data_IF_864103489008
#
_entry.id   IF_864103489008
#
_cell.length_a   1.000
_cell.length_b   1.000
_cell.length_c   1.000
_cell.angle_alpha   90.00
_cell.angle_beta   90.00
_cell.angle_gamma   90.00
#
_symmetry.space_group_name_H-M   'P 1'
#
loop_
_entity.id
_entity.type
_entity.pdbx_description
1 polymer ?
#
# COMPACT_ATOMS: atom_id res chain seq x y z
N UNK A 1 17.18 29.97 7.96
CA UNK A 1 15.76 30.30 8.00
C UNK A 1 15.18 28.61 6.68
N UNK A 2 15.38 27.85 6.87
CA UNK A 2 15.07 26.40 6.73
C UNK A 2 14.00 25.30 7.01
N UNK A 3 13.08 25.94 7.65
CA UNK A 3 11.60 25.12 7.81
C UNK A 3 10.79 25.13 7.50
N UNK A 4 10.42 25.50 5.86
CA UNK A 4 9.16 25.03 5.27
C UNK A 4 9.51 23.87 4.00
N UNK A 5 10.00 23.66 3.81
CA UNK A 5 10.49 23.12 2.15
C UNK A 5 11.59 21.69 2.32
N UNK A 6 11.52 21.37 3.59
CA UNK A 6 12.27 19.74 4.10
C UNK A 6 11.23 18.67 4.28
N UNK A 7 10.89 17.24 3.49
CA UNK A 7 9.95 16.26 3.65
C UNK A 7 11.45 15.36 3.54
N UNK A 8 11.32 14.92 4.86
CA UNK A 8 12.62 13.84 5.07
C UNK A 8 11.72 12.32 5.17
N UNK A 9 12.62 11.29 4.15
CA UNK A 9 12.53 10.13 3.87
C UNK A 9 13.08 9.32 4.74
N UNK A 10 13.12 8.10 5.10
CA UNK A 10 14.36 7.38 5.97
C UNK A 10 15.28 7.57 5.27
N UNK A 11 15.97 7.59 4.37
CA UNK A 11 17.23 7.78 3.74
C UNK A 11 17.17 8.89 2.97
N UNK A 12 16.15 9.86 2.62
CA UNK A 12 16.07 10.64 1.69
C UNK A 12 15.70 12.23 2.05
N UNK A 13 16.12 13.48 1.37
CA UNK A 13 15.23 14.77 1.50
C UNK A 13 14.84 14.82 0.52
N UNK A 14 13.79 15.54 0.25
CA UNK A 14 13.15 16.26 -0.96
C UNK A 14 12.89 17.76 -0.69
N UNK A 15 13.51 18.68 -1.17
CA UNK A 15 14.08 20.07 -1.76
C UNK A 15 13.18 20.63 -2.46
N UNK A 16 11.91 21.63 -2.21
CA UNK A 16 11.10 22.45 -3.78
C UNK A 16 12.37 22.92 -4.22
N UNK A 17 13.37 23.88 -3.85
CA UNK A 17 14.01 24.92 -4.26
C UNK A 17 15.44 24.14 -3.81
N UNK A 18 16.51 24.28 -4.88
CA UNK A 18 18.01 24.39 -4.38
C UNK A 18 18.60 25.27 -4.03
N UNK A 19 19.46 25.65 -2.85
CA UNK A 19 20.27 26.76 -2.77
C UNK A 19 21.03 27.76 -3.78
N UNK A 20 20.74 28.59 -4.09
CA UNK A 20 21.51 29.09 -5.03
C UNK A 20 22.93 28.89 -5.06
N UNK A 21 23.72 28.93 -6.69
CA UNK A 21 24.96 28.60 -7.27
C UNK A 21 25.91 29.16 -6.24
N UNK A 22 25.70 30.51 -5.68
CA UNK A 22 27.15 31.37 -4.87
C UNK A 22 26.82 30.93 -3.11
N UNK A 23 25.54 30.17 -2.86
CA UNK A 23 26.00 29.68 -1.56
C UNK A 23 26.92 28.57 -1.15
N UNK A 24 27.81 28.88 -1.18
CA UNK A 24 28.82 27.85 -1.09
C UNK A 24 28.60 26.81 0.67
N UNK A 25 27.90 27.58 1.32
CA UNK A 25 27.90 26.78 2.88
C UNK A 25 27.20 25.43 2.72
N UNK A 26 25.70 26.08 1.95
CA UNK A 26 24.27 25.28 2.37
C UNK A 26 24.53 23.96 0.81
N UNK A 27 25.17 24.54 -0.12
CA UNK A 27 25.34 23.50 -1.14
C UNK A 27 26.56 22.55 -0.47
N UNK A 28 27.46 22.65 0.13
CA UNK A 28 28.63 22.03 0.81
C UNK A 28 27.53 21.21 1.81
N UNK A 29 26.74 21.64 2.74
CA UNK A 29 26.05 20.97 3.57
C UNK A 29 25.48 19.88 2.95
N UNK A 30 24.97 19.96 1.55
CA UNK A 30 23.78 19.21 0.57
C UNK A 30 24.81 18.41 -0.25
N UNK A 31 26.09 18.41 -0.35
CA UNK A 31 26.97 17.18 -0.59
C UNK A 31 27.97 16.33 0.50
N UNK A 32 27.95 17.05 1.30
CA UNK A 32 27.98 16.14 2.93
C UNK A 32 26.87 14.94 2.88
N UNK A 33 25.53 15.61 3.00
CA UNK A 33 24.59 14.94 3.23
C UNK A 33 24.55 13.63 2.02
N UNK A 34 24.35 14.15 0.25
CA UNK A 34 24.72 13.00 -0.53
C UNK A 34 25.99 11.65 -0.07
N UNK A 35 27.32 12.27 0.11
CA UNK A 35 28.48 11.63 1.01
C UNK A 35 28.01 10.51 1.64
N UNK A 36 27.37 10.30 2.47
CA UNK A 36 27.06 9.68 3.32
C UNK A 36 25.41 8.74 3.40
N UNK A 37 25.39 8.95 1.99
CA UNK A 37 23.76 8.04 1.40
C UNK A 37 22.99 8.80 1.34
N UNK A 38 22.55 10.24 2.10
CA UNK A 38 21.25 10.51 2.13
C UNK A 38 20.63 10.85 0.61
N UNK A 39 19.60 10.28 -0.02
CA UNK A 39 18.72 10.71 -1.13
C UNK A 39 18.45 12.69 -1.12
N UNK A 40 19.17 13.32 -1.67
CA UNK A 40 18.64 14.49 -2.19
C UNK A 40 18.17 14.69 -3.10
N UNK A 41 16.79 14.99 -2.85
CA UNK A 41 15.63 14.51 -4.27
C UNK A 41 15.30 16.23 -5.31
N UNK A 42 15.54 16.68 -5.53
CA UNK A 42 15.28 18.32 -6.12
C UNK A 42 14.47 17.86 -7.67
N UNK A 43 13.82 19.42 -7.98
CA UNK A 43 12.66 18.95 -9.11
C UNK A 43 13.70 19.25 -10.55
N UNK A 44 13.26 18.77 -11.47
CA UNK A 44 14.24 18.39 -12.64
C UNK A 44 14.51 20.65 -12.92
N UNK A 45 13.24 21.39 -13.07
CA UNK A 45 13.46 22.55 -13.26
C UNK A 45 14.68 23.43 -12.67
N UNK A 46 14.75 22.72 -11.39
CA UNK A 46 15.82 23.36 -10.34
C UNK A 46 17.06 22.45 -10.79
N UNK A 47 17.10 21.53 -11.20
CA UNK A 47 18.18 20.69 -11.56
C UNK A 47 18.80 21.41 -12.81
N UNK A 48 18.07 21.66 -13.75
CA UNK A 48 18.35 22.41 -14.82
C UNK A 48 18.95 23.89 -15.18
N UNK A 49 18.67 24.37 -13.74
CA UNK A 49 18.74 25.76 -13.59
C UNK A 49 19.91 26.05 -12.44
N UNK A 50 20.10 25.07 -11.58
CA UNK A 50 21.01 25.49 -10.51
C UNK A 50 21.74 24.33 -10.03
N UNK A 51 22.57 23.05 -10.38
CA UNK A 51 22.71 21.88 -10.86
C UNK A 51 23.30 21.24 -9.88
N UNK A 52 22.65 20.33 -8.55
CA UNK A 52 23.12 19.96 -7.82
C UNK A 52 24.36 18.52 -8.36
N UNK A 53 25.51 17.96 -8.52
CA UNK A 53 26.09 17.28 -8.12
C UNK A 53 25.22 16.01 -7.51
N UNK A 54 25.16 14.34 -8.19
CA UNK A 54 24.80 13.01 -8.00
C UNK A 54 22.95 13.29 -6.92
N UNK A 55 22.57 14.81 -7.17
CA UNK A 55 21.04 14.72 -6.66
C UNK A 55 20.45 13.98 -7.20
N UNK A 56 19.37 12.93 -6.85
CA UNK A 56 18.47 12.61 -7.53
C UNK A 56 17.36 13.72 -7.91
N UNK A 57 16.46 13.74 -9.35
CA UNK A 57 15.82 14.11 -10.09
C UNK A 57 14.34 13.80 -10.16
N UNK A 58 13.27 14.76 -9.30
CA UNK A 58 11.98 14.30 -9.72
C UNK A 58 11.49 14.92 -10.58
N UNK A 59 10.42 13.94 -11.55
CA UNK A 59 9.89 14.17 -12.53
C UNK A 59 8.61 13.72 -12.69
N UNK A 60 7.88 14.87 -13.62
CA UNK A 60 6.51 14.33 -13.51
C UNK A 60 6.44 13.20 -14.83
N UNK A 61 5.06 13.03 -15.14
CA UNK A 61 4.60 11.96 -16.77
C UNK A 61 4.82 12.98 -17.71
N UNK A 62 4.53 14.19 -17.43
CA UNK A 62 4.61 15.19 -19.00
C UNK A 62 6.30 15.52 -18.74
N UNK A 63 7.09 15.67 -17.88
CA UNK A 63 7.99 15.79 -17.87
C UNK A 63 8.73 14.58 -18.87
N UNK A 64 9.08 12.95 -18.45
CA UNK A 64 9.08 12.45 -18.84
C UNK A 64 8.65 12.12 -20.76
N UNK A 65 7.50 12.28 -20.74
CA UNK A 65 7.16 12.41 -22.33
C UNK A 65 7.54 13.34 -23.33
N UNK A 66 8.21 14.57 -22.61
CA UNK A 66 8.70 15.34 -23.28
C UNK A 66 10.08 14.90 -23.35
N UNK A 67 10.66 14.48 -22.93
CA UNK A 67 12.28 14.04 -22.60
C UNK A 67 13.17 14.57 -22.29
N UNK A 68 12.78 15.71 -21.67
CA UNK A 68 13.00 16.82 -20.88
C UNK A 68 14.10 16.52 -19.73
N UNK A 69 14.14 14.89 -19.36
CA UNK A 69 15.00 14.03 -18.67
C UNK A 69 16.73 14.04 -19.01
N UNK A 70 16.14 14.45 -20.35
CA UNK A 70 17.52 13.63 -21.07
C UNK A 70 18.58 14.48 -21.08
N UNK A 71 18.48 16.10 -20.88
CA UNK A 71 19.39 16.95 -20.95
C UNK A 71 19.97 16.92 -19.39
N UNK A 72 20.07 15.94 -18.08
CA UNK A 72 20.29 15.45 -17.51
C UNK A 72 21.79 14.82 -18.04
N UNK A 73 22.97 14.74 -16.69
CA UNK A 73 23.71 13.99 -17.02
C UNK A 73 23.33 12.36 -17.29
N UNK A 74 24.03 11.57 -18.02
CA UNK A 74 23.89 10.41 -18.15
C UNK A 74 24.46 9.83 -16.61
N UNK A 75 23.64 8.69 -16.35
CA UNK A 75 23.65 7.86 -14.64
C UNK A 75 22.36 9.10 -13.49
N UNK A 76 21.93 9.76 -14.40
CA UNK A 76 21.12 10.53 -13.32
C UNK A 76 20.48 9.75 -12.69
N UNK A 77 19.79 9.70 -11.61
CA UNK A 77 18.72 9.26 -10.28
C UNK A 77 17.65 9.67 -10.65
N UNK A 78 16.58 9.20 -11.13
CA UNK A 78 15.29 9.54 -11.19
C UNK A 78 14.06 8.94 -10.66
N UNK A 79 13.46 10.14 -9.97
CA UNK A 79 12.65 9.79 -9.07
C UNK A 79 11.28 10.24 -9.85
N UNK A 80 9.78 9.24 -9.50
CA UNK A 80 9.10 9.91 -10.49
C UNK A 80 7.63 10.44 -9.54
N UNK A 81 7.21 11.54 -10.13
CA UNK A 81 5.91 11.85 -9.01
C UNK A 81 5.09 11.57 -10.04
N UNK A 82 4.06 10.73 -9.29
CA UNK A 82 2.63 10.59 -10.04
C UNK A 82 1.42 10.95 -9.04
N UNK A 83 0.21 11.10 -9.88
CA UNK A 83 -1.02 11.20 -9.31
C UNK A 83 -1.96 9.85 -9.40
N UNK A 84 -2.03 8.87 -9.75
CA UNK A 84 -2.40 7.82 -10.34
C UNK A 84 -3.93 8.17 -10.95
N UNK A 85 -4.25 9.75 -10.49
CA UNK A 85 -5.41 9.79 -11.89
C UNK A 85 -5.40 9.97 -13.05
N UNK A 86 -3.99 10.00 -13.51
CA UNK A 86 -3.81 10.53 -14.87
C UNK A 86 -4.59 9.33 -15.94
N UNK A 87 -4.51 9.07 -17.25
CA UNK A 87 -4.89 8.37 -18.26
C UNK A 87 -3.68 7.05 -17.94
N UNK A 88 -4.42 6.17 -18.02
CA UNK A 88 -4.35 4.88 -17.90
C UNK A 88 -2.97 4.42 -19.42
N UNK A 89 -3.00 5.32 -20.34
CA UNK A 89 -1.91 5.24 -21.28
C UNK A 89 -0.67 5.64 -20.98
N UNK A 90 -0.62 6.85 -20.44
CA UNK A 90 0.43 7.69 -19.42
C UNK A 90 1.55 6.80 -18.76
N UNK A 91 0.67 5.95 -17.97
CA UNK A 91 1.93 4.82 -17.68
C UNK A 91 2.73 3.94 -17.84
N UNK A 92 2.06 3.55 -19.00
CA UNK A 92 3.32 3.06 -20.55
C UNK A 92 4.82 3.61 -20.22
N UNK A 93 4.78 4.89 -20.05
CA UNK A 93 6.52 5.73 -20.39
C UNK A 93 7.00 5.16 -19.24
N UNK A 94 6.31 4.63 -17.85
CA UNK A 94 6.80 4.14 -16.54
C UNK A 94 7.97 2.62 -17.23
N UNK A 95 7.73 1.93 -17.98
CA UNK A 95 8.70 0.64 -18.33
C UNK A 95 9.54 1.01 -19.25
N UNK A 96 9.86 2.30 -19.82
CA UNK A 96 11.20 2.51 -20.46
C UNK A 96 12.03 3.57 -19.37
N UNK A 97 11.80 3.71 -18.57
CA UNK A 97 12.31 4.64 -17.28
C UNK A 97 12.83 3.95 -15.71
N UNK A 98 14.18 4.00 -15.92
CA UNK A 98 14.44 3.14 -14.38
C UNK A 98 14.55 4.33 -13.22
N UNK A 99 13.44 4.28 -13.14
CA UNK A 99 12.57 5.13 -11.66
C UNK A 99 13.46 4.33 -10.39
N UNK A 100 14.14 4.93 -9.74
CA UNK A 100 14.21 4.58 -8.29
C UNK A 100 13.36 4.79 -7.02
N UNK A 101 12.36 5.53 -7.22
CA UNK A 101 11.14 5.35 -6.69
C UNK A 101 10.37 6.05 -7.43
N UNK A 102 8.94 6.19 -6.88
CA UNK A 102 7.31 7.02 -7.25
C UNK A 102 7.31 7.30 -6.18
N UNK A 103 7.13 8.94 -6.25
CA UNK A 103 6.51 9.74 -5.27
C UNK A 103 4.86 9.68 -5.77
N UNK A 104 3.97 9.26 -4.98
CA UNK A 104 2.67 9.19 -5.22
C UNK A 104 1.88 10.32 -4.38
N UNK A 105 1.57 11.34 -5.28
CA UNK A 105 0.92 12.86 -4.88
C UNK A 105 0.04 13.14 -5.34
N UNK A 106 -1.20 13.07 -4.30
CA UNK A 106 -2.65 13.49 -4.68
C UNK A 106 -3.31 14.76 -3.89
N UNK A 107 -3.11 16.22 -4.56
CA UNK A 107 -3.21 17.26 -3.66
C UNK A 107 -4.58 17.24 -2.87
N UNK A 108 -5.02 17.42 -1.71
CA UNK A 108 -6.69 17.02 -1.43
C UNK A 108 -7.47 18.27 -1.58
N UNK A 109 -6.57 18.97 -2.49
CA UNK A 109 -7.77 20.24 -2.84
C UNK A 109 -8.55 19.63 -4.20
N UNK A 110 -8.58 18.52 -4.74
CA UNK A 110 -9.29 18.06 -5.31
C UNK A 110 -9.77 17.00 -6.01
N UNK A 111 -11.52 17.46 -5.20
CA UNK A 111 -12.79 16.22 -4.79
C UNK A 111 -12.78 15.31 -6.70
N UNK A 112 -11.97 15.27 -7.33
CA UNK A 112 -12.18 14.36 -8.28
C UNK A 112 -12.03 12.92 -8.35
N UNK A 113 -11.16 12.55 -7.55
CA UNK A 113 -10.53 11.15 -7.53
C UNK A 113 -10.21 11.28 -5.96
N UNK A 114 -10.59 10.34 -5.34
CA UNK A 114 -10.25 9.63 -3.96
C UNK A 114 -8.76 8.78 -3.92
N UNK A 115 -8.08 9.00 -2.76
CA UNK A 115 -6.67 8.65 -3.12
C UNK A 115 -6.70 7.23 -3.00
N UNK A 116 -7.24 6.77 -2.51
CA UNK A 116 -7.52 4.91 -2.08
C UNK A 116 -7.63 4.25 -3.84
N UNK A 117 -8.24 5.11 -4.67
CA UNK A 117 -8.62 4.79 -6.30
C UNK A 117 -7.39 5.31 -7.23
N UNK A 118 -6.93 6.17 -6.76
CA UNK A 118 -5.46 6.68 -7.25
C UNK A 118 -4.47 5.75 -7.37
N UNK A 119 -4.48 5.33 -6.03
CA UNK A 119 -2.98 4.39 -6.01
C UNK A 119 -3.44 3.24 -5.56
N UNK A 120 -4.90 2.62 -5.82
CA UNK A 120 -4.94 1.69 -6.50
C UNK A 120 -4.69 1.21 -7.78
N UNK A 121 -5.20 1.80 -8.63
CA UNK A 121 -5.22 1.87 -10.25
C UNK A 121 -3.69 1.88 -10.60
N UNK A 122 -2.19 2.69 -9.34
CA UNK A 122 -1.20 2.83 -9.94
C UNK A 122 -0.15 1.18 -9.61
N UNK A 123 -0.53 0.65 -8.10
CA UNK A 123 -0.49 -0.70 -7.73
C UNK A 123 -0.80 -1.49 -8.94
N UNK A 124 -2.05 -1.86 -9.16
CA UNK A 124 -2.24 -2.55 -10.49
C UNK A 124 -2.04 -2.84 -11.45
N UNK A 125 -1.72 -1.67 -11.67
CA UNK A 125 -0.77 -0.94 -13.13
C UNK A 125 1.11 -1.90 -12.63
N UNK A 126 1.47 -1.66 -11.64
CA UNK A 126 2.91 -2.13 -11.43
C UNK A 126 2.83 -3.18 -11.07
N UNK A 127 1.82 -4.25 -10.63
CA UNK A 127 1.72 -5.18 -10.75
C UNK A 127 1.66 -6.02 -11.40
N UNK A 128 0.64 -5.56 -12.86
CA UNK A 128 -0.01 -5.97 -13.86
C UNK A 128 1.24 -6.13 -14.77
N UNK A 129 2.54 -4.97 -14.90
CA UNK A 129 3.46 -4.68 -15.52
C UNK A 129 4.70 -5.26 -14.70
N UNK A 130 4.54 -6.36 -13.57
CA UNK A 130 5.62 -7.05 -12.93
C UNK A 130 7.00 -5.80 -12.25
N UNK A 131 6.40 -4.58 -12.61
CA UNK A 131 7.20 -3.57 -12.06
C UNK A 131 7.55 -3.33 -10.21
N UNK A 132 8.61 -3.67 -9.98
CA UNK A 132 8.78 -3.48 -8.91
C UNK A 132 10.12 -1.93 -8.40
N UNK A 133 9.43 -1.34 -8.15
CA UNK A 133 9.62 0.29 -8.05
C UNK A 133 9.18 0.50 -6.43
N UNK A 134 9.75 1.09 -5.94
CA UNK A 134 9.32 1.66 -4.35
C UNK A 134 8.49 2.74 -4.66
N UNK A 135 7.26 2.39 -4.05
CA UNK A 135 5.76 3.98 -4.06
C UNK A 135 6.19 4.42 -2.92
N UNK A 136 6.55 5.90 -3.02
CA UNK A 136 6.04 6.76 -1.86
C UNK A 136 5.01 7.09 -1.58
N UNK A 137 4.30 7.19 -0.45
CA UNK A 137 2.81 7.85 -0.53
C UNK A 137 3.04 9.31 0.29
N UNK A 138 3.28 10.39 -0.50
CA UNK A 138 3.45 11.78 -0.16
C UNK A 138 1.92 12.33 0.62
N UNK A 139 1.98 11.69 1.84
CA UNK A 139 0.90 12.67 2.39
C UNK A 139 0.68 14.03 2.93
N UNK A 140 0.12 14.42 1.83
CA UNK A 140 -0.11 16.21 3.06
C UNK A 140 -1.27 16.54 3.66
N UNK A 141 -0.81 17.36 4.94
CA UNK A 141 -1.96 17.41 6.05
C UNK A 141 -2.45 19.26 5.67
N UNK A 142 -3.53 19.33 5.68
CA UNK A 142 -4.14 20.64 5.46
C UNK A 142 -2.92 21.61 7.13
N UNK A 143 -2.83 23.31 6.10
CA UNK A 143 -2.70 23.88 7.08
C UNK A 143 -3.10 24.22 8.60
N UNK A 144 -3.20 24.09 9.75
CA UNK A 144 -3.86 24.77 10.92
C UNK A 144 -4.23 22.98 11.48
N UNK A 145 -3.76 22.05 10.97
CA UNK A 145 -4.87 20.30 11.88
C UNK A 145 -4.19 20.54 13.35
N UNK A 146 -4.83 20.52 14.06
CA UNK A 146 -4.69 19.98 15.46
C UNK A 146 -3.78 18.41 15.43
N UNK A 147 -2.62 18.81 16.92
CA UNK A 147 -1.57 17.61 16.73
C UNK A 147 -2.31 15.93 16.68
N UNK A 148 -3.50 16.12 17.22
CA UNK A 148 -4.16 15.12 17.59
C UNK A 148 -4.82 14.60 16.29
N UNK A 149 -5.37 15.06 15.70
CA UNK A 149 -6.23 15.26 14.29
C UNK A 149 -4.93 14.55 13.18
N UNK A 150 -3.46 15.42 13.32
CA UNK A 150 -2.36 14.48 12.32
C UNK A 150 -2.01 13.12 12.74
N UNK A 151 -1.79 13.43 14.21
CA UNK A 151 -1.72 11.75 14.42
C UNK A 151 -2.54 10.20 13.97
N UNK A 152 -3.94 10.62 14.41
CA UNK A 152 -5.11 9.75 13.97
C UNK A 152 -5.27 9.53 12.66
N UNK A 153 -5.38 10.96 11.55
CA UNK A 153 -4.46 10.76 10.33
C UNK A 153 -3.93 9.83 9.56
N UNK A 154 -2.53 10.25 10.19
CA UNK A 154 -1.46 9.41 9.87
C UNK A 154 -1.90 7.69 9.92
N UNK A 155 -1.84 7.67 10.93
CA UNK A 155 -2.16 6.32 11.55
C UNK A 155 -3.38 5.70 10.43
N UNK A 156 -4.36 6.02 10.63
CA UNK A 156 -5.83 5.94 9.29
C UNK A 156 -5.03 5.97 8.12
N UNK A 157 -4.07 6.46 7.75
CA UNK A 157 -3.57 6.75 5.83
C UNK A 157 -2.58 5.77 5.82
N UNK A 158 -1.75 5.02 6.90
CA UNK A 158 -0.56 4.21 6.83
C UNK A 158 -1.35 3.13 7.08
N UNK A 159 -2.55 2.57 7.67
CA UNK A 159 -3.41 1.34 7.72
C UNK A 159 -3.59 1.30 6.33
N UNK A 160 -4.40 2.49 5.27
CA UNK A 160 -4.96 2.14 4.47
C UNK A 160 -4.07 1.58 2.80
N UNK A 161 -3.16 2.46 3.31
CA UNK A 161 -2.03 2.13 2.50
C UNK A 161 -1.30 0.63 2.56
N UNK A 162 -1.37 -0.11 3.73
CA UNK A 162 -1.14 -1.60 3.88
C UNK A 162 -2.09 -2.36 3.11
N UNK A 163 -3.56 -2.06 3.22
CA UNK A 163 -4.55 -2.59 2.78
C UNK A 163 -4.23 -2.32 1.48
N UNK A 164 -4.20 -1.26 1.04
CA UNK A 164 -4.54 -1.31 -0.42
C UNK A 164 -2.83 -2.20 -1.25
N UNK A 165 -2.40 -2.43 -0.58
CA UNK A 165 -0.75 -3.73 -0.81
C UNK A 165 -1.61 -4.96 -0.62
N UNK A 166 -1.97 -5.30 0.17
CA UNK A 166 -3.11 -6.45 0.37
C UNK A 166 -3.79 -6.69 -0.91
N UNK A 167 -4.97 -5.51 -0.83
CA UNK A 167 -5.90 -6.25 -1.90
C UNK A 167 -5.31 -6.32 -3.67
N UNK A 168 -4.15 -5.31 -3.53
CA UNK A 168 -3.34 -5.55 -5.11
C UNK A 168 -2.35 -6.74 -4.91
N UNK A 169 -2.33 -7.87 -4.06
CA UNK A 169 -1.47 -8.89 -3.64
C UNK A 169 -0.13 -8.35 -3.99
N UNK A 170 0.23 -7.43 -3.44
CA UNK A 170 1.86 -7.08 -3.78
C UNK A 170 2.66 -7.55 -2.58
N UNK A 171 1.77 -7.51 -0.87
CA UNK A 171 2.09 -7.59 0.19
C UNK A 171 1.02 -8.05 0.90
N UNK A 172 1.43 -9.24 2.01
CA UNK A 172 0.35 -9.49 2.89
C UNK A 172 0.90 -8.99 4.09
N UNK A 173 0.09 -8.56 5.05
CA UNK A 173 0.33 -7.44 6.21
C UNK A 173 -0.57 -8.28 7.87
N UNK A 174 -1.68 -8.92 7.10
CA UNK A 174 -2.38 -9.47 8.68
C UNK A 174 -3.37 -10.27 7.47
N UNK A 175 -4.23 -11.21 8.34
CA UNK A 175 -5.09 -12.40 7.65
C UNK A 175 -6.14 -12.00 6.76
N UNK A 176 -6.24 -12.29 5.70
CA UNK A 176 -7.30 -12.25 4.75
C UNK A 176 -8.39 -12.66 4.79
N UNK A 177 -9.57 -12.11 4.50
CA UNK A 177 -11.30 -12.72 5.32
C UNK A 177 -12.04 -12.45 4.32
N UNK A 178 -12.36 -13.23 3.56
CA UNK A 178 -13.79 -13.68 2.86
C UNK A 178 -14.92 -13.80 3.75
N UNK A 179 -15.88 -12.98 3.32
CA UNK A 179 -17.54 -13.54 4.14
C UNK A 179 -18.44 -13.35 2.75
N UNK A 180 -19.01 -14.04 2.93
CA UNK A 180 -20.54 -13.72 2.27
C UNK A 180 -21.05 -13.38 3.04
N UNK A 181 -22.30 -12.01 1.93
CA UNK A 181 -23.18 -11.32 2.77
C UNK A 181 -24.39 -12.03 3.52
N UNK A 182 -24.54 -11.60 4.49
CA UNK A 182 -26.12 -12.23 5.04
C UNK A 182 -26.93 -12.28 4.45
N UNK A 183 -27.66 -13.25 3.84
CA UNK A 183 -28.72 -13.67 3.16
C UNK A 183 -29.89 -14.58 3.86
N UNK A 184 -30.91 -15.01 3.08
CA UNK A 184 -32.11 -16.00 3.70
C UNK A 184 -32.05 -17.48 3.98
N UNK A 185 -30.12 -17.75 3.26
CA UNK A 185 -29.82 -19.01 3.50
C UNK A 185 -29.07 -18.94 4.79
N UNK A 186 -28.48 -18.50 5.43
CA UNK A 186 -27.34 -17.90 6.34
C UNK A 186 -28.03 -18.36 7.96
N UNK A 187 -26.93 -19.14 8.48
CA UNK A 187 -27.79 -19.87 9.55
C UNK A 187 -26.95 -19.57 10.64
N UNK A 188 -26.56 -18.73 10.48
CA UNK A 188 -25.76 -17.90 12.06
C UNK A 188 -25.48 -16.64 11.86
N UNK A 189 -25.19 -15.24 12.66
CA UNK A 189 -24.60 -14.14 12.26
C UNK A 189 -23.56 -14.18 11.96
N UNK A 190 -22.95 -14.17 10.36
CA UNK A 190 -21.79 -14.05 9.67
C UNK A 190 -20.86 -12.97 10.21
N UNK A 191 -21.27 -11.85 10.90
CA UNK A 191 -21.06 -10.19 10.93
C UNK A 191 -20.31 -10.55 12.75
N UNK A 192 -20.83 -11.26 13.69
CA UNK A 192 -20.58 -11.46 14.83
C UNK A 192 -19.26 -12.35 14.72
N UNK A 193 -19.50 -13.82 14.14
CA UNK A 193 -18.27 -14.63 14.33
C UNK A 193 -17.17 -14.35 13.39
N UNK A 194 -17.65 -13.51 12.15
CA UNK A 194 -16.58 -12.46 11.54
C UNK A 194 -15.56 -11.77 12.42
N UNK A 195 -16.22 -11.02 12.91
CA UNK A 195 -15.59 -9.93 14.10
C UNK A 195 -15.14 -11.05 15.33
N UNK A 196 -15.27 -12.11 15.85
CA UNK A 196 -14.35 -12.55 16.56
C UNK A 196 -13.65 -13.44 16.06
N UNK A 197 -13.63 -14.37 15.17
CA UNK A 197 -12.39 -14.71 14.44
C UNK A 197 -11.45 -13.60 13.75
N UNK A 198 -11.74 -12.77 13.69
CA UNK A 198 -10.47 -11.57 13.54
C UNK A 198 -9.82 -10.84 14.58
N UNK A 199 -10.71 -10.73 15.38
CA UNK A 199 -10.11 -10.69 16.91
C UNK A 199 -8.86 -11.34 17.16
N UNK A 200 -9.09 -12.79 16.68
CA UNK A 200 -8.24 -13.54 17.21
C UNK A 200 -7.11 -14.41 16.46
N UNK A 201 -7.32 -13.62 15.18
CA UNK A 201 -6.64 -14.52 14.13
C UNK A 201 -5.84 -13.17 13.22
N UNK A 202 -6.34 -12.04 13.25
CA UNK A 202 -5.70 -11.02 12.41
C UNK A 202 -4.61 -10.36 12.36
N UNK A 203 -3.69 -10.78 12.96
CA UNK A 203 -2.41 -11.00 13.14
C UNK A 203 -1.65 -12.19 12.55
N UNK A 204 -2.02 -12.90 12.20
CA UNK A 204 -1.41 -13.60 10.85
C UNK A 204 -1.10 -13.54 9.92
N UNK A 205 -0.07 -12.83 9.26
CA UNK A 205 0.25 -12.56 7.59
C UNK A 205 0.17 -13.73 6.69
N UNK A 206 -0.41 -13.59 5.98
CA UNK A 206 -0.45 -14.60 4.57
C UNK A 206 -1.33 -15.71 4.90
N UNK A 207 -1.87 -16.29 5.91
CA UNK A 207 -3.18 -16.54 6.40
C UNK A 207 -4.62 -16.00 5.33
N UNK A 208 -5.20 -16.84 4.61
CA UNK A 208 -6.56 -16.54 4.44
C UNK A 208 -7.84 -17.62 4.39
N UNK A 209 -8.56 -17.03 5.32
CA UNK A 209 -9.83 -17.61 5.88
C UNK A 209 -11.28 -16.91 5.41
N UNK A 210 -11.82 -17.87 4.93
CA UNK A 210 -13.08 -17.62 4.36
C UNK A 210 -14.59 -18.25 5.45
N UNK A 211 -15.52 -17.58 5.04
CA UNK A 211 -16.48 -17.31 6.54
C UNK A 211 -17.98 -17.25 6.00
N UNK A 212 -18.41 -18.06 5.85
CA UNK A 212 -19.53 -18.61 4.66
C UNK A 212 -20.66 -19.22 5.63
N UNK A 213 -22.17 -18.13 6.06
CA UNK A 213 -23.18 -18.95 5.90
C UNK A 213 -23.84 -19.89 5.90
N UNK A 214 -23.71 -20.48 4.85
CA UNK A 214 -24.35 -21.67 4.62
C UNK A 214 -23.56 -22.36 3.64
N UNK A 215 -23.12 -23.88 3.20
CA UNK A 215 -22.90 -24.89 2.31
C UNK A 215 -23.14 -24.37 0.64
N UNK A 216 -23.80 -23.22 0.07
CA UNK A 216 -23.93 -23.27 -0.89
C UNK A 216 -23.16 -22.60 -1.63
N UNK A 217 -22.82 -21.70 -1.24
CA UNK A 217 -21.99 -20.29 -1.53
C UNK A 217 -20.68 -21.03 -0.88
N UNK A 218 -20.08 -21.95 0.01
CA UNK A 218 -19.22 -22.10 0.54
C UNK A 218 -17.56 -22.82 0.06
N UNK A 219 -18.08 -23.80 -0.90
CA UNK A 219 -16.84 -24.76 -1.81
C UNK A 219 -16.53 -23.91 -2.40
N UNK A 220 -17.20 -22.77 -3.27
CA UNK A 220 -17.01 -22.57 -4.29
C UNK A 220 -15.95 -20.70 -3.82
N UNK A 221 -16.52 -20.44 -2.94
CA UNK A 221 -15.74 -19.14 -2.61
C UNK A 221 -14.60 -19.50 -1.53
N UNK A 222 -14.30 -20.42 -1.40
CA UNK A 222 -13.41 -21.05 -0.61
C UNK A 222 -11.91 -21.34 -1.45
N UNK A 223 -12.16 -21.82 -2.53
CA UNK A 223 -11.50 -22.17 -3.77
C UNK A 223 -9.76 -21.84 -3.29
N UNK A 224 -9.66 -20.46 -3.30
CA UNK A 224 -8.62 -19.58 -3.37
C UNK A 224 -8.13 -19.72 -1.54
N UNK A 225 -8.66 -19.82 -0.81
CA UNK A 225 -8.50 -19.49 1.00
C UNK A 225 -8.03 -20.77 1.88
N UNK A 226 -6.91 -20.74 2.74
CA UNK A 226 -6.42 -21.47 3.64
C UNK A 226 -7.23 -22.69 4.12
N UNK A 227 -8.31 -21.19 4.90
CA UNK A 227 -9.43 -21.98 6.26
C UNK A 227 -10.62 -21.78 5.87
N UNK A 228 -11.80 -22.49 6.18
CA UNK A 228 -12.90 -22.28 5.94
C UNK A 228 -13.90 -22.75 6.98
N UNK A 229 -14.95 -21.55 7.40
CA UNK A 229 -15.78 -21.37 8.61
C UNK A 229 -17.03 -21.49 7.58
N UNK A 230 -17.65 -22.95 7.48
CA UNK A 230 -18.98 -23.17 6.42
C UNK A 230 -20.09 -22.90 7.31
N UNK A 231 -21.19 -22.88 7.45
CA UNK A 231 -23.41 -23.32 7.94
C UNK A 231 -23.00 -24.18 7.20
N UNK A 232 -23.13 -25.72 7.39
CA UNK A 232 -23.83 -26.71 7.64
C UNK A 232 -25.20 -27.13 7.51
N UNK A 233 -25.27 -27.24 8.87
CA UNK A 233 -26.47 -27.30 9.31
C UNK A 233 -26.81 -26.01 10.28
N UNK A 234 -28.29 -25.43 10.86
CA UNK A 234 -29.00 -25.36 11.96
C UNK A 234 -28.23 -25.44 13.46
N UNK A 235 -27.27 -24.46 14.06
CA UNK A 235 -26.09 -24.86 14.83
C UNK A 235 -25.12 -25.49 14.58
N UNK A 236 -24.81 -26.11 13.20
CA UNK A 236 -23.68 -26.87 12.93
C UNK A 236 -22.77 -26.28 11.44
N UNK A 237 -21.26 -26.33 12.25
CA UNK A 237 -19.99 -25.51 11.25
C UNK A 237 -19.13 -26.86 11.29
N UNK A 238 -19.05 -26.58 9.27
CA UNK A 238 -18.04 -27.48 8.73
C UNK A 238 -16.61 -26.65 9.04
N UNK A 239 -15.68 -27.25 9.62
CA UNK A 239 -14.37 -26.71 9.66
C UNK A 239 -13.17 -27.10 7.96
N UNK A 240 -12.63 -26.48 7.33
CA UNK A 240 -12.07 -26.46 6.27
C UNK A 240 -10.24 -26.16 5.97
N UNK A 241 -9.93 -27.14 5.21
CA UNK A 241 -8.73 -26.84 5.22
C UNK A 241 -8.03 -26.94 3.56
N UNK A 242 -7.80 -26.01 2.86
CA UNK A 242 -8.18 -25.49 1.19
C UNK A 242 -9.48 -25.90 0.92
N UNK A 243 -9.07 -27.20 0.53
CA UNK A 243 -10.53 -27.54 -0.85
C UNK A 243 -11.31 -29.19 -0.33
N UNK A 244 -10.38 -29.36 1.43
CA UNK A 244 -10.68 -30.31 2.08
C UNK A 244 -11.60 -30.25 3.29
N UNK A 245 -12.67 -30.73 3.26
CA UNK A 245 -13.51 -30.57 4.74
C UNK A 245 -12.81 -31.43 6.10
N UNK A 246 -12.20 -31.00 6.90
CA UNK A 246 -11.24 -31.66 8.03
C UNK A 246 -12.33 -31.66 9.01
N UNK A 247 -13.16 -30.76 9.24
CA UNK A 247 -14.18 -31.42 10.54
C UNK A 247 -15.29 -30.91 10.30
N UNK A 248 -16.60 -31.67 10.63
CA UNK A 248 -18.08 -31.65 10.10
C UNK A 248 -18.76 -31.60 11.77
N UNK A 249 -20.00 -30.56 11.34
CA UNK A 249 -20.96 -30.83 12.23
C UNK A 249 -20.38 -30.22 13.60
N UNK A 250 -19.53 -29.70 13.99
CA UNK A 250 -19.21 -28.95 15.06
C UNK A 250 -20.09 -27.95 15.71
N UNK A 251 -20.71 -28.39 16.83
CA UNK A 251 -21.52 -27.22 17.69
C UNK A 251 -21.20 -25.89 17.58
N UNK A 252 -21.56 -24.77 17.28
CA UNK A 252 -21.02 -23.25 17.08
C UNK A 252 -20.40 -23.03 18.02
N UNK A 253 -21.15 -23.06 19.06
CA UNK A 253 -20.58 -22.67 20.39
C UNK A 253 -18.65 -22.93 20.46
N UNK A 254 -18.32 -23.71 19.60
CA UNK A 254 -17.22 -24.67 20.13
C UNK A 254 -16.48 -23.99 19.02
N UNK A 255 -16.88 -23.79 17.74
CA UNK A 255 -16.38 -23.74 16.52
C UNK A 255 -15.55 -22.89 16.25
N UNK A 256 -15.85 -21.51 16.89
CA UNK A 256 -14.84 -20.53 16.58
C UNK A 256 -12.92 -21.18 16.73
N UNK A 257 -13.07 -21.47 18.70
CA UNK A 257 -11.77 -22.63 18.96
C UNK A 257 -11.34 -23.53 18.39
N UNK A 258 -12.11 -24.32 17.61
CA UNK A 258 -11.58 -25.35 17.00
C UNK A 258 -11.06 -24.59 15.60
N UNK A 259 -11.65 -23.86 15.15
CA UNK A 259 -10.75 -23.23 13.74
C UNK A 259 -10.08 -22.45 14.50
N UNK A 260 -9.45 -21.94 15.24
CA UNK A 260 -7.71 -21.36 15.81
C UNK A 260 -7.25 -22.41 15.69
N UNK A 261 -7.54 -23.57 16.66
CA UNK A 261 -6.49 -24.77 17.09
C UNK A 261 -6.21 -25.30 15.57
N UNK A 262 -6.98 -25.23 14.81
CA UNK A 262 -6.67 -26.12 13.35
C UNK A 262 -5.92 -24.81 12.64
N UNK A 263 -6.15 -23.54 13.23
CA UNK A 263 -4.48 -22.50 12.33
C UNK A 263 -3.28 -22.92 12.86
N UNK A 264 -3.21 -22.76 14.45
CA UNK A 264 -2.06 -23.27 15.22
C UNK A 264 -1.52 -24.91 14.83
N UNK A 265 -2.61 -25.63 14.41
CA UNK A 265 -1.70 -26.91 14.04
C UNK A 265 -1.04 -27.00 12.31
N UNK A 266 -1.29 -26.11 11.44
CA UNK A 266 -1.07 -25.78 9.72
C UNK A 266 -0.09 -24.74 9.61
N UNK A 267 -0.31 -23.63 10.21
CA UNK A 267 0.97 -22.55 10.56
C UNK A 267 1.65 -22.45 11.67
N UNK A 268 3.08 -21.77 11.48
CA UNK A 268 3.77 -20.98 12.44
C UNK A 268 3.06 -20.14 13.43
N UNK A 269 2.07 -20.19 13.87
CA UNK A 269 1.29 -19.56 15.02
C UNK A 269 2.65 -19.05 16.08
N UNK A 270 3.72 -17.62 15.46
CA UNK A 270 3.78 -16.89 15.86
C UNK A 270 3.72 -15.36 16.04
#
# INVERSE_FOLDING_TARGET
MISESITVFIDSIFLRELPPVDDSDARLALKRLIEVSMGVIAPLSEQLTKPLPNAMVLVNLKELSTGAYKLLPEGTRLVVSLRGDEPSEEFEILKHVDAKMILHVLPLSEDKIGRVHAARRLFEYLAGKALSVPVIHHIQFPKGVRRDDLVIGAGTDMNTSFDLLQGCRMRNTKTEYVSCPSCGRTLFDVQEISAEIREKTSHLPGVSITIMGCIVNGPGEMADADFGYVGGDPGKIGLDVGKTVVKRGIEMEHATDALIQLIKDNVRFT
#
